data_IF_059168877206
#
_entry.id   IF_059168877206
#
_cell.length_a   1.000
_cell.length_b   1.000
_cell.length_c   1.000
_cell.angle_alpha   90.00
_cell.angle_beta   90.00
_cell.angle_gamma   90.00
#
_symmetry.space_group_name_H-M   'P 1'
#
loop_
_entity.id
_entity.type
_entity.pdbx_description
1 polymer ?
#
# COMPACT_ATOMS: atom_id res chain seq x y z
N UNK A 1 7.32 15.61 -3.26
CA UNK A 1 6.57 15.74 -4.15
C UNK A 1 6.91 17.15 -5.31
N UNK A 2 6.99 17.47 -6.28
CA UNK A 2 7.31 18.85 -7.08
C UNK A 2 6.35 18.75 -8.23
N UNK A 3 5.18 20.03 -7.96
CA UNK A 3 3.79 19.97 -8.56
C UNK A 3 2.80 19.83 -7.35
N UNK A 4 1.85 21.29 -7.12
CA UNK A 4 0.74 20.89 -6.27
C UNK A 4 -0.42 20.94 -7.11
N UNK A 5 -0.31 20.36 -8.73
CA UNK A 5 -1.87 19.78 -9.39
C UNK A 5 -2.30 18.93 -8.91
N UNK A 6 -3.49 18.51 -9.70
CA UNK A 6 -4.43 17.27 -9.60
C UNK A 6 -3.21 15.66 -9.80
N UNK A 7 -2.56 15.59 -10.71
CA UNK A 7 -1.52 14.62 -10.79
C UNK A 7 -0.85 14.49 -9.38
N UNK A 8 0.03 15.68 -8.99
CA UNK A 8 0.88 15.67 -7.41
C UNK A 8 -0.36 15.55 -6.36
N UNK A 9 -1.79 16.02 -6.16
CA UNK A 9 -2.36 15.73 -5.49
C UNK A 9 -2.86 14.23 -4.84
N UNK A 10 -3.26 13.60 -6.06
CA UNK A 10 -3.32 11.93 -6.09
C UNK A 10 -2.25 11.37 -5.78
N UNK A 11 -1.28 11.59 -5.96
CA UNK A 11 0.32 10.85 -5.38
C UNK A 11 0.31 11.17 -4.27
N UNK A 12 0.27 12.31 -3.55
CA UNK A 12 0.62 12.51 -2.27
C UNK A 12 -0.71 11.78 -1.57
N UNK A 13 -1.91 11.98 -1.85
CA UNK A 13 -2.97 10.80 -0.84
C UNK A 13 -2.25 9.21 -1.02
N UNK A 14 -1.69 8.80 -2.27
CA UNK A 14 -1.36 7.15 -1.87
C UNK A 14 -0.12 6.88 -0.98
N UNK A 15 1.02 8.32 -0.91
CA UNK A 15 1.49 8.09 -0.08
C UNK A 15 1.56 8.29 0.79
N UNK A 16 0.99 8.86 1.84
CA UNK A 16 0.14 9.66 2.62
C UNK A 16 -0.65 7.90 3.20
N UNK A 17 -1.49 7.37 2.60
CA UNK A 17 -1.79 5.84 3.09
C UNK A 17 -0.76 4.74 3.38
N UNK A 18 0.61 5.09 2.58
CA UNK A 18 1.28 4.04 3.12
C UNK A 18 2.58 4.32 3.84
N UNK A 19 1.81 5.87 4.89
CA UNK A 19 2.56 6.22 5.94
C UNK A 19 3.67 7.44 5.74
N UNK A 20 4.14 7.62 4.78
CA UNK A 20 5.39 8.49 4.24
C UNK A 20 4.98 10.17 4.67
N UNK A 21 5.86 10.46 5.09
CA UNK A 21 6.49 11.78 5.90
C UNK A 21 6.69 12.71 4.57
N UNK A 22 5.43 13.23 3.88
CA UNK A 22 5.19 13.61 2.41
C UNK A 22 5.99 15.66 2.79
N UNK A 23 6.97 16.01 1.82
CA UNK A 23 6.85 17.50 1.55
C UNK A 23 6.42 17.54 -0.05
N UNK A 24 5.09 18.89 -0.42
CA UNK A 24 5.38 19.49 -1.65
C UNK A 24 5.74 20.18 -1.74
N UNK A 25 6.65 20.74 -3.17
CA UNK A 25 7.02 21.99 -3.60
C UNK A 25 6.52 22.42 -4.62
N UNK A 26 5.81 23.23 -4.43
CA UNK A 26 4.89 24.02 -5.73
C UNK A 26 4.07 25.58 -5.41
N UNK A 27 4.33 26.07 -6.58
CA UNK A 27 4.18 27.40 -6.27
C UNK A 27 2.83 27.86 -5.81
N UNK A 28 2.05 26.88 -6.68
CA UNK A 28 0.28 26.75 -6.17
C UNK A 28 0.06 25.32 -5.94
N UNK A 29 -1.08 24.73 -5.38
CA UNK A 29 -1.67 23.78 -4.70
C UNK A 29 -3.46 23.80 -4.41
N UNK A 30 -3.17 22.45 -4.86
CA UNK A 30 -5.18 22.43 -4.75
C UNK A 30 -5.12 22.33 -3.49
N UNK A 31 -6.66 23.23 -3.47
CA UNK A 31 -7.09 23.08 -2.00
C UNK A 31 -7.18 21.65 -1.09
N UNK A 32 -7.10 20.72 -1.30
CA UNK A 32 -7.07 19.35 -1.08
C UNK A 32 -6.07 19.87 0.00
N UNK A 33 -4.66 20.11 -1.24
CA UNK A 33 -2.95 20.17 -0.33
C UNK A 33 -2.65 20.64 0.51
N UNK A 34 -3.87 22.19 0.39
CA UNK A 34 -3.50 23.13 1.84
C UNK A 34 -4.19 22.69 3.14
N UNK A 35 -5.29 22.19 2.56
CA UNK A 35 -6.14 21.67 4.05
C UNK A 35 -5.42 20.46 4.51
N UNK A 36 -4.67 19.40 4.18
CA UNK A 36 -3.35 18.92 4.68
C UNK A 36 -2.23 19.59 4.88
N UNK A 37 -1.68 20.16 4.59
CA UNK A 37 -1.03 21.42 4.90
C UNK A 37 -1.30 22.00 6.26
N UNK A 38 -2.46 22.43 6.51
CA UNK A 38 -3.00 23.17 7.46
C UNK A 38 -3.27 22.22 8.64
N UNK A 39 -3.76 20.61 8.77
CA UNK A 39 -4.04 19.93 9.22
C UNK A 39 -2.47 18.77 9.64
N UNK A 40 -1.50 19.78 9.38
CA UNK A 40 -0.52 19.08 9.80
C UNK A 40 0.27 17.87 9.42
N UNK A 41 -0.48 17.22 8.21
CA UNK A 41 -0.45 15.72 7.54
C UNK A 41 0.56 16.45 6.13
N UNK A 42 0.70 16.97 5.92
CA UNK A 42 1.88 17.26 5.34
C UNK A 42 2.76 18.36 5.31
N UNK A 43 4.10 18.81 4.48
CA UNK A 43 4.98 20.00 4.80
C UNK A 43 4.85 20.53 3.26
N UNK A 44 4.16 21.85 2.94
CA UNK A 44 3.75 22.46 1.88
C UNK A 44 4.53 23.72 2.02
N UNK A 45 5.58 23.66 0.42
CA UNK A 45 6.59 24.84 0.50
C UNK A 45 6.25 25.68 -0.53
N UNK A 46 5.59 26.80 -0.70
CA UNK A 46 4.46 27.79 -1.66
C UNK A 46 5.57 28.63 -2.40
N UNK A 47 6.48 27.45 -3.34
CA UNK A 47 7.67 27.85 -4.43
C UNK A 47 8.10 27.50 -5.36
N UNK A 48 9.27 27.39 -6.12
CA UNK A 48 9.35 27.14 -6.78
C UNK A 48 10.40 26.23 -6.57
N UNK A 49 10.81 25.09 -6.91
CA UNK A 49 11.65 23.86 -6.77
C UNK A 49 13.27 23.99 -7.06
N UNK A 50 13.93 23.82 -6.03
CA UNK A 50 15.48 23.79 -5.72
C UNK A 50 16.31 22.77 -5.58
N UNK A 51 17.39 22.29 -6.50
CA UNK A 51 18.01 21.48 -5.84
C UNK A 51 18.35 20.98 -4.48
N UNK A 52 18.46 21.83 -3.66
CA UNK A 52 18.09 21.56 -2.14
C UNK A 52 17.27 21.00 -1.57
N UNK A 53 15.91 20.77 -2.36
CA UNK A 53 14.83 19.75 -1.85
C UNK A 53 14.87 18.58 -1.62
N UNK A 54 16.34 18.27 -2.39
CA UNK A 54 16.28 16.60 -2.67
C UNK A 54 16.77 16.25 -1.45
N UNK A 55 17.48 17.45 -0.48
CA UNK A 55 18.47 16.96 0.64
C UNK A 55 17.38 15.92 1.49
N UNK A 56 18.07 15.17 2.12
CA UNK A 56 17.44 14.05 3.55
C UNK A 56 15.93 13.55 2.55
N UNK A 57 15.50 13.75 1.51
CA UNK A 57 14.61 12.65 0.92
C UNK A 57 15.22 11.30 0.25
N UNK A 58 14.43 10.33 0.47
CA UNK A 58 14.18 9.14 0.36
C UNK A 58 13.49 9.03 -1.40
N UNK A 59 12.28 9.93 -1.55
CA UNK A 59 11.50 9.69 -3.13
C UNK A 59 11.75 11.03 -3.81
N UNK A 60 11.81 11.36 -5.06
CA UNK A 60 11.07 12.43 -5.22
C UNK A 60 10.06 11.97 -6.70
N UNK A 61 9.04 12.28 -6.42
CA UNK A 61 7.95 12.57 -7.54
C UNK A 61 8.05 14.01 -8.37
N UNK A 62 8.06 14.12 -9.16
CA UNK A 62 7.93 15.22 -10.44
C UNK A 62 6.54 15.16 -11.22
N UNK A 63 5.83 15.60 -10.38
CA UNK A 63 4.21 16.21 -11.14
C UNK A 63 3.59 17.41 -12.27
N UNK A 64 4.91 18.21 -12.89
CA UNK A 64 4.64 19.45 -13.20
C UNK A 64 4.19 19.51 -14.99
N UNK A 65 4.13 20.10 -15.55
CA UNK A 65 3.36 20.64 -16.46
C UNK A 65 4.82 21.25 -17.65
N UNK A 66 5.86 21.74 -16.73
CA UNK A 66 6.85 22.13 -17.44
C UNK A 66 8.36 20.91 -17.62
N UNK A 67 8.79 20.56 -18.95
CA UNK A 67 9.72 19.52 -19.03
C UNK A 67 11.03 19.65 -18.95
N UNK A 68 11.39 21.09 -18.91
CA UNK A 68 12.71 21.57 -18.38
C UNK A 68 12.63 21.48 -17.32
N UNK A 69 11.74 21.37 -15.98
CA UNK A 69 11.71 21.22 -14.34
C UNK A 69 11.87 19.98 -14.21
N UNK A 70 10.64 19.35 -15.18
CA UNK A 70 10.78 17.33 -14.79
C UNK A 70 12.22 16.93 -14.73
N UNK A 71 13.08 17.18 -16.16
CA UNK A 71 14.20 17.10 -16.69
C UNK A 71 15.79 17.25 -15.56
N UNK A 72 15.16 18.28 -15.07
CA UNK A 72 16.29 18.97 -13.71
C UNK A 72 16.09 18.21 -12.23
N UNK A 73 14.52 17.82 -12.41
CA UNK A 73 14.17 16.90 -11.04
C UNK A 73 15.01 15.66 -11.24
N UNK A 74 15.33 14.87 -12.02
CA UNK A 74 15.57 13.67 -12.48
C UNK A 74 16.90 13.92 -12.38
N UNK A 75 17.32 14.94 -13.24
CA UNK A 75 19.18 14.87 -13.02
C UNK A 75 19.54 15.28 -11.77
N UNK A 76 18.84 15.85 -11.00
CA UNK A 76 19.24 16.21 -9.51
C UNK A 76 18.77 14.70 -8.51
N UNK A 77 18.41 14.21 -8.96
CA UNK A 77 17.71 12.86 -8.50
C UNK A 77 18.72 11.99 -8.46
N UNK A 78 19.08 11.74 -10.04
CA UNK A 78 20.36 10.70 -10.47
C UNK A 78 21.60 10.91 -9.38
N UNK A 79 21.97 12.15 -9.70
CA UNK A 79 23.09 12.60 -9.06
C UNK A 79 23.23 12.67 -7.61
N UNK A 80 21.86 12.34 -6.56
CA UNK A 80 21.98 12.31 -5.33
C UNK A 80 21.69 10.67 -4.59
N UNK A 81 21.48 10.02 -5.52
CA UNK A 81 21.04 8.51 -5.45
C UNK A 81 19.59 8.53 -5.32
N UNK A 82 18.83 9.15 -5.51
CA UNK A 82 16.90 9.57 -5.24
C UNK A 82 16.47 8.56 -6.26
N UNK A 83 15.45 7.62 -5.38
CA UNK A 83 14.35 7.31 -6.13
C UNK A 83 13.64 8.50 -6.66
N UNK A 84 13.56 8.09 -8.56
CA UNK A 84 12.77 9.63 -9.11
C UNK A 84 11.62 8.58 -10.31
N UNK A 85 10.56 9.52 -10.00
CA UNK A 85 9.23 9.46 -10.71
C UNK A 85 8.91 10.36 -11.04
N UNK A 86 8.72 10.92 -12.77
CA UNK A 86 8.24 11.78 -13.41
C UNK A 86 6.81 11.39 -13.85
N UNK A 87 6.06 12.29 -13.80
CA UNK A 87 4.54 12.12 -14.29
C UNK A 87 4.88 11.86 -16.37
N UNK A 88 4.34 10.60 -16.28
CA UNK A 88 3.94 10.52 -17.59
C UNK A 88 4.84 10.81 -18.60
N UNK A 89 6.40 10.32 -18.04
CA UNK A 89 7.79 10.48 -18.83
C UNK A 89 8.51 9.11 -18.23
N UNK A 90 8.38 7.51 -18.56
CA UNK A 90 8.98 6.75 -18.24
C UNK A 90 10.15 6.76 -18.36
N UNK A 91 10.88 7.72 -19.39
CA UNK A 91 12.06 7.72 -19.80
C UNK A 91 13.36 8.62 -18.65
N UNK A 92 12.50 9.02 -18.03
CA UNK A 92 13.19 10.34 -16.75
C UNK A 92 12.78 10.03 -15.48
N UNK A 93 12.12 8.43 -15.27
CA UNK A 93 12.11 7.70 -13.85
C UNK A 93 13.60 6.72 -13.95
N UNK A 94 13.91 6.22 -12.91
CA UNK A 94 14.84 5.14 -12.17
C UNK A 94 13.98 4.09 -11.34
N UNK A 95 12.63 4.39 -11.32
CA UNK A 95 11.74 3.61 -10.56
C UNK A 95 10.33 3.22 -11.23
N UNK A 96 9.42 2.34 -11.30
CA UNK A 96 8.50 2.57 -11.98
C UNK A 96 7.10 2.22 -10.81
N UNK A 97 5.74 3.06 -10.63
CA UNK A 97 4.52 2.49 -10.14
C UNK A 97 4.09 1.91 -10.45
N UNK A 98 3.90 -0.13 -10.17
CA UNK A 98 2.83 -0.31 -10.54
C UNK A 98 1.82 -0.05 -10.29
N UNK A 99 0.19 -0.62 -11.27
CA UNK A 99 -0.78 -0.90 -10.93
C UNK A 99 -0.94 -1.93 -9.49
N UNK A 100 -1.78 -1.30 -8.35
CA UNK A 100 -1.92 -2.24 -7.28
C UNK A 100 -3.57 -2.31 -7.02
N UNK A 101 -3.71 -3.25 -6.50
CA UNK A 101 -4.94 -3.83 -5.85
C UNK A 101 -4.61 -4.33 -4.32
N UNK A 102 -5.53 -3.36 -3.90
CA UNK A 102 -5.55 -3.53 -2.16
C UNK A 102 -6.72 -3.92 -1.52
N UNK A 103 -6.70 -4.84 -0.85
CA UNK A 103 -8.26 -5.95 0.63
C UNK A 103 -7.17 -5.83 1.67
N UNK A 104 -7.17 -4.56 2.29
CA UNK A 104 -6.76 -4.49 3.74
C UNK A 104 -5.37 -4.70 3.49
N UNK A 105 -4.63 -5.93 3.76
CA UNK A 105 -3.45 -6.22 4.16
C UNK A 105 -2.92 -6.99 2.80
N UNK A 106 -3.96 -7.47 2.04
CA UNK A 106 -3.98 -8.15 0.73
C UNK A 106 -3.37 -6.79 -0.32
N UNK A 107 -2.12 -6.75 -0.55
CA UNK A 107 -1.49 -6.03 -1.92
C UNK A 107 -0.92 -6.99 -2.83
N UNK A 108 -1.88 -6.69 -3.83
CA UNK A 108 -1.16 -7.25 -5.53
C UNK A 108 -0.61 -6.06 -6.41
N UNK A 109 1.12 -6.16 -6.65
CA UNK A 109 1.56 -5.32 -7.87
C UNK A 109 1.83 -6.13 -8.78
N UNK A 110 0.76 -5.09 -9.95
CA UNK A 110 1.08 -5.73 -11.14
C UNK A 110 2.35 -4.42 -12.17
N UNK A 111 2.62 -4.97 -13.07
CA UNK A 111 3.96 -4.60 -13.29
C UNK A 111 3.82 -4.78 -14.69
N UNK A 112 4.25 -3.74 -16.33
CA UNK A 112 4.13 -4.62 -17.32
C UNK A 112 5.88 -3.66 -17.67
N UNK A 113 6.43 -3.56 -16.77
CA UNK A 113 7.75 -2.89 -17.35
C UNK A 113 7.95 -1.90 -17.72
N UNK A 114 6.62 -0.75 -17.63
CA UNK A 114 6.17 0.24 -18.65
C UNK A 114 5.63 0.07 -19.86
N UNK A 115 5.93 -1.33 -20.28
CA UNK A 115 5.69 -1.60 -21.85
C UNK A 115 4.02 -1.48 -22.00
N UNK A 116 2.87 -1.15 -21.24
CA UNK A 116 1.83 -1.34 -21.31
C UNK A 116 1.25 -0.77 -20.11
N UNK A 117 0.73 0.72 -19.79
CA UNK A 117 0.39 0.99 -17.98
C UNK A 117 -1.66 0.64 -18.39
N UNK A 118 -2.09 0.91 -19.77
CA UNK A 118 -3.80 0.56 -20.07
C UNK A 118 -3.48 -0.81 -19.63
N UNK A 119 -2.72 -2.22 -20.08
CA UNK A 119 -3.30 -3.34 -19.29
C UNK A 119 -2.62 -3.75 -18.32
N UNK A 120 -1.34 -2.41 -17.05
CA UNK A 120 -1.72 -2.91 -16.28
C UNK A 120 -2.79 -2.50 -15.22
N UNK A 121 -3.44 -1.79 -15.92
CA UNK A 121 -4.50 -0.86 -15.28
C UNK A 121 -5.88 -1.95 -15.45
N UNK A 122 -6.08 -2.63 -16.76
CA UNK A 122 -7.32 -3.48 -17.30
C UNK A 122 -6.97 -4.76 -16.33
N UNK A 123 -5.74 -5.43 -16.16
CA UNK A 123 -5.69 -6.64 -15.11
C UNK A 123 -5.71 -6.01 -13.42
N UNK A 124 -5.28 -5.12 -13.55
CA UNK A 124 -5.47 -4.38 -11.94
C UNK A 124 -7.40 -4.21 -11.89
N UNK A 125 -8.45 -3.48 -12.76
CA UNK A 125 -9.38 -4.11 -12.18
C UNK A 125 -9.72 -5.33 -12.92
N UNK A 126 -9.59 -6.10 -13.69
CA UNK A 126 -10.35 -7.72 -13.60
C UNK A 126 -9.94 -7.95 -11.58
N UNK A 127 -8.93 -7.91 -11.40
CA UNK A 127 -8.00 -8.50 -9.86
C UNK A 127 -8.85 -8.09 -8.88
N UNK A 128 -9.18 -6.92 -8.71
CA UNK A 128 -10.11 -6.11 -8.02
C UNK A 128 -11.45 -7.08 -8.35
N UNK A 129 -12.08 -7.72 -9.22
CA UNK A 129 -13.59 -8.54 -9.00
C UNK A 129 -12.91 -9.55 -8.62
N UNK A 130 -12.09 -10.48 -8.38
CA UNK A 130 -11.70 -11.22 -8.10
C UNK A 130 -11.21 -11.54 -6.66
N UNK A 131 -10.73 -10.53 -6.14
CA UNK A 131 -10.02 -10.64 -4.91
C UNK A 131 -11.31 -9.43 -4.17
N UNK A 132 -11.99 -9.80 -3.17
CA UNK A 132 -13.14 -8.73 -2.39
C UNK A 132 -12.38 -8.75 -1.10
N UNK A 133 -13.04 -8.27 -0.06
CA UNK A 133 -13.23 -8.10 1.06
C UNK A 133 -12.91 -9.11 1.98
N UNK A 134 -13.71 -10.19 1.70
CA UNK A 134 -13.38 -11.31 2.37
C UNK A 134 -11.17 -11.59 2.69
N UNK A 135 -10.64 -11.24 1.29
CA UNK A 135 -9.53 -11.55 1.75
C UNK A 135 -8.79 -10.65 2.87
N UNK A 136 -9.16 -9.44 3.20
CA UNK A 136 -9.44 -8.45 4.42
C UNK A 136 -9.67 -9.06 5.81
N UNK A 137 -10.71 -9.59 5.85
CA UNK A 137 -10.49 -10.82 6.86
C UNK A 137 -9.84 -11.93 7.27
N UNK A 138 -10.32 -12.12 6.49
CA UNK A 138 -8.89 -13.34 6.37
C UNK A 138 -7.46 -13.48 6.23
N UNK A 139 -7.31 -12.57 6.06
CA UNK A 139 -5.82 -11.94 6.25
C UNK A 139 -5.95 -11.33 8.49
N UNK A 140 -6.74 -10.76 8.29
CA UNK A 140 -7.04 -10.42 9.66
C UNK A 140 -7.38 -11.83 10.96
N UNK A 141 -7.42 -12.51 10.44
CA UNK A 141 -8.15 -13.26 11.42
C UNK A 141 -6.29 -14.16 11.46
N UNK A 142 -6.04 -14.43 10.51
CA UNK A 142 -4.52 -15.18 10.08
C UNK A 142 -3.63 -14.46 10.89
N UNK A 143 -3.29 -13.23 10.71
CA UNK A 143 -2.92 -12.35 11.91
C UNK A 143 -2.66 -12.35 13.22
N UNK A 144 -3.55 -12.41 13.11
CA UNK A 144 -4.65 -12.86 15.08
C UNK A 144 -4.41 -14.48 15.64
N UNK A 145 -4.63 -15.32 14.27
CA UNK A 145 -3.91 -16.60 14.88
C UNK A 145 -2.50 -16.66 15.56
N UNK A 146 -1.60 -15.99 14.21
CA UNK A 146 -0.23 -15.90 14.54
C UNK A 146 0.22 -15.35 16.02
N UNK A 147 -0.11 -14.19 16.12
CA UNK A 147 0.04 -13.86 17.00
C UNK A 147 -0.39 -14.48 18.82
N UNK A 148 -1.32 -15.04 18.82
CA UNK A 148 -2.10 -15.85 19.46
C UNK A 148 -1.02 -16.90 19.62
N UNK A 149 -0.84 -17.89 18.75
CA UNK A 149 0.14 -18.93 18.73
C UNK A 149 1.26 -18.54 19.36
N UNK A 150 2.17 -17.64 18.65
CA UNK A 150 3.60 -17.39 19.14
C UNK A 150 3.60 -16.19 20.67
N UNK A 151 2.51 -16.16 21.17
CA UNK A 151 1.93 -15.43 22.70
C UNK A 151 2.04 -17.27 23.61
N UNK A 152 1.02 -18.10 23.11
CA UNK A 152 1.22 -19.39 23.62
C UNK A 152 2.23 -20.73 24.03
N UNK A 153 2.68 -20.54 22.34
CA UNK A 153 3.54 -21.21 22.42
C UNK A 153 5.20 -20.54 21.87
N UNK A 154 5.91 -21.48 23.49
CA UNK A 154 7.03 -21.34 22.95
C UNK A 154 8.63 -21.65 21.83
N UNK A 155 7.60 -22.04 21.12
CA UNK A 155 8.00 -22.63 19.69
C UNK A 155 8.57 -21.89 18.55
N UNK A 156 9.38 -22.29 17.91
CA UNK A 156 10.09 -21.09 16.56
C UNK A 156 8.62 -21.13 15.44
N UNK A 157 8.95 -19.82 14.69
CA UNK A 157 8.14 -19.70 13.84
C UNK A 157 7.25 -21.03 13.03
N UNK A 158 8.37 -21.52 12.13
CA UNK A 158 8.38 -22.52 11.31
C UNK A 158 7.60 -23.74 11.77
N UNK A 159 7.54 -24.10 13.47
CA UNK A 159 6.38 -25.24 13.71
C UNK A 159 4.89 -24.78 13.65
N UNK A 160 4.82 -23.67 13.19
CA UNK A 160 3.13 -23.22 12.91
C UNK A 160 2.29 -23.12 11.46
N UNK A 161 3.95 -23.60 10.22
CA UNK A 161 3.21 -23.51 9.19
C UNK A 161 2.42 -24.31 8.65
N UNK A 162 2.45 -25.38 8.98
CA UNK A 162 1.28 -26.85 9.23
C UNK A 162 0.51 -26.47 9.10
N UNK A 163 -0.21 -25.46 10.11
CA UNK A 163 -1.25 -25.53 10.93
C UNK A 163 -2.13 -24.21 9.98
N UNK A 164 -1.53 -23.34 9.37
CA UNK A 164 -1.77 -22.33 8.58
C UNK A 164 -2.43 -22.56 6.98
N UNK A 165 -1.29 -23.63 6.39
CA UNK A 165 -1.69 -24.74 5.30
C UNK A 165 -3.13 -25.80 5.47
N UNK A 166 -3.02 -25.81 6.52
CA UNK A 166 -4.18 -27.32 7.23
C UNK A 166 -5.51 -26.02 7.08
N UNK A 167 -5.66 -24.82 7.35
CA UNK A 167 -6.42 -23.71 7.75
C UNK A 167 -7.16 -23.73 5.75
N UNK A 168 -5.84 -23.04 5.16
CA UNK A 168 -6.22 -22.71 4.14
C UNK A 168 -6.67 -23.86 3.12
N UNK A 169 -6.11 -25.43 3.17
CA UNK A 169 -6.56 -26.36 2.00
C UNK A 169 -7.99 -26.99 2.88
N UNK A 170 -8.68 -26.51 3.76
CA UNK A 170 -9.62 -26.38 4.34
C UNK A 170 -10.48 -25.57 3.97
N UNK A 171 -10.45 -24.63 3.17
CA UNK A 171 -11.62 -23.86 2.86
C UNK A 171 -11.81 -22.38 3.31
N UNK A 172 -10.89 -22.63 4.60
CA UNK A 172 -11.14 -20.74 5.57
C UNK A 172 -11.80 -19.74 4.88
N UNK A 173 -11.27 -19.23 3.91
CA UNK A 173 -11.12 -18.63 2.71
C UNK A 173 -12.98 -18.42 2.10
N UNK A 174 -13.12 -19.77 1.71
CA UNK A 174 -14.59 -19.99 1.32
C UNK A 174 -15.43 -19.66 2.36
N UNK A 175 -15.53 -20.33 3.56
CA UNK A 175 -16.05 -19.90 4.72
C UNK A 175 -15.97 -18.87 4.68
N UNK A 176 -15.54 -17.77 5.11
CA UNK A 176 -15.63 -16.26 5.12
C UNK A 176 -16.33 -15.46 4.16
N UNK A 177 -15.97 -15.67 3.11
CA UNK A 177 -16.37 -15.23 1.75
C UNK A 177 -18.13 -15.73 2.02
N UNK A 178 -18.24 -16.85 2.65
CA UNK A 178 -19.58 -16.90 2.24
C UNK A 178 -20.81 -16.73 3.98
N UNK A 179 -20.00 -15.98 4.38
CA UNK A 179 -20.13 -15.21 5.98
C UNK A 179 -20.67 -16.74 6.42
N UNK A 180 -20.43 -17.52 6.86
CA UNK A 180 -20.49 -19.21 7.23
C UNK A 180 -19.25 -19.26 8.66
N UNK A 181 -20.13 -18.49 10.03
CA UNK A 181 -19.59 -18.58 10.70
C UNK A 181 -19.28 -19.25 11.77
N UNK A 182 -20.61 -20.42 11.98
CA UNK A 182 -20.42 -21.49 12.72
C UNK A 182 -19.48 -22.82 12.24
N UNK A 183 -19.36 -22.73 10.71
CA UNK A 183 -18.18 -23.37 9.86
C UNK A 183 -17.28 -23.38 10.52
N UNK A 184 -16.71 -22.00 10.18
CA UNK A 184 -15.78 -21.23 10.23
C UNK A 184 -14.85 -21.55 12.17
N UNK A 185 -15.95 -21.30 12.94
CA UNK A 185 -15.21 -21.62 14.55
C UNK A 185 -15.24 -23.05 14.72
N UNK A 186 -16.25 -23.94 14.07
CA UNK A 186 -15.97 -25.30 13.69
C UNK A 186 -14.86 -25.48 13.58
N UNK A 187 -14.05 -25.27 12.30
CA UNK A 187 -12.96 -25.56 11.70
C UNK A 187 -11.88 -24.96 12.82
N UNK A 188 -12.02 -23.54 12.87
CA UNK A 188 -10.50 -23.30 14.20
C UNK A 188 -10.61 -24.14 15.19
N UNK A 189 -11.70 -24.32 16.08
CA UNK A 189 -11.85 -24.83 16.93
C UNK A 189 -11.02 -26.28 16.75
N UNK A 190 -11.26 -27.18 15.56
CA UNK A 190 -10.55 -28.63 15.16
C UNK A 190 -9.17 -28.30 14.84
N UNK A 191 -8.92 -27.33 14.67
CA UNK A 191 -7.37 -27.25 13.61
C UNK A 191 -6.30 -26.80 15.41
N UNK A 192 -6.83 -25.67 15.64
CA UNK A 192 -6.40 -24.96 16.53
C UNK A 192 -6.54 -25.07 18.30
N UNK A 193 -7.71 -26.11 18.41
CA UNK A 193 -8.00 -26.06 20.17
C UNK A 193 -8.98 -25.12 20.38
N UNK A 194 -9.57 -25.27 21.67
CA UNK A 194 -10.74 -24.40 22.23
C UNK A 194 -10.38 -22.64 22.22
N UNK A 195 -10.71 -21.51 22.44
CA UNK A 195 -10.64 -20.38 22.24
C UNK A 195 -10.11 -20.14 21.25
N UNK A 196 -10.11 -20.43 20.23
CA UNK A 196 -9.66 -19.78 18.98
C UNK A 196 -10.96 -19.39 17.99
N UNK A 197 -12.04 -19.08 18.52
CA UNK A 197 -13.54 -18.25 18.22
C UNK A 197 -13.22 -17.36 16.95
N UNK A 198 -13.79 -16.73 16.02
CA UNK A 198 -13.32 -16.26 15.44
C UNK A 198 -13.70 -14.75 15.82
N UNK A 199 -15.05 -14.35 16.84
CA UNK A 199 -15.57 -13.33 17.30
C UNK A 199 -14.20 -12.69 18.32
N UNK A 200 -13.66 -14.12 19.06
CA UNK A 200 -12.76 -13.84 20.13
C UNK A 200 -11.42 -13.40 19.30
N UNK A 201 -11.04 -13.53 18.05
CA UNK A 201 -9.81 -13.24 17.03
C UNK A 201 -9.73 -11.65 16.84
N UNK A 202 -11.14 -11.73 16.25
CA UNK A 202 -11.58 -10.78 15.66
C UNK A 202 -11.57 -9.26 16.44
N UNK A 203 -12.36 -9.44 17.39
CA UNK A 203 -12.24 -8.25 18.12
C UNK A 203 -11.09 -7.85 18.77
N UNK A 204 -11.40 -6.26 17.95
CA UNK A 204 -10.40 -5.37 17.50
C UNK A 204 -10.19 -5.15 19.42
N UNK A 205 -8.90 -5.10 19.73
CA UNK A 205 -8.57 -4.33 21.10
C UNK A 205 -8.47 -3.07 20.85
N UNK A 206 -9.32 -2.47 21.74
CA UNK A 206 -9.96 -1.14 21.16
C UNK A 206 -9.13 -0.18 21.85
#
# INVERSE_FOLDING_TARGET
MVGGGKVGTRKVMTLLECGAMVTVVSPEATKKLIELADSKSITLKKRHYQTADLVGTFLVIGATDKEELNWRIHVDAERMNKLCNIADRPEACNFILPSVVSQGDLILSISTSGKSPAFAKKLREDLEKQFGEEYAEFLHLMGAIRKKLLIQDHHAPDDHKPVFEKLIKKGLLEMIRDGKKEETDHLLVQVLGKGYEFESLTKKVG
#
